data_IF_492185076268
#
_entry.id   IF_492185076268
#
_cell.length_a   1.000
_cell.length_b   1.000
_cell.length_c   1.000
_cell.angle_alpha   90.00
_cell.angle_beta   90.00
_cell.angle_gamma   90.00
#
_symmetry.space_group_name_H-M   'P 1'
#
loop_
_entity.id
_entity.type
_entity.pdbx_description
1 polymer ?
#
# COMPACT_ATOMS: atom_id res chain seq x y z
N UNK A 1 6.21 0.24 33.79
CA UNK A 1 6.40 2.25 33.54
C UNK A 1 5.93 2.15 32.45
N UNK A 2 4.64 2.49 32.53
CA UNK A 2 4.11 1.99 31.09
C UNK A 2 3.50 3.65 30.67
N UNK A 3 4.25 3.95 29.61
CA UNK A 3 4.55 5.65 29.08
C UNK A 3 3.35 5.46 28.01
N UNK A 4 2.30 5.09 28.29
CA UNK A 4 0.85 5.36 27.70
C UNK A 4 0.29 7.19 27.59
N UNK A 5 0.99 7.46 26.42
CA UNK A 5 1.08 8.82 25.33
C UNK A 5 -0.17 8.70 25.08
N UNK A 6 -1.45 10.10 24.97
CA UNK A 6 -1.97 10.60 23.82
C UNK A 6 -3.06 9.92 23.80
N UNK A 7 -4.48 9.87 24.47
CA UNK A 7 -5.20 9.41 23.86
C UNK A 7 -6.06 10.95 23.37
N UNK A 8 -5.61 11.10 22.24
CA UNK A 8 -6.59 12.69 21.69
C UNK A 8 -7.59 12.70 21.62
N UNK A 9 -8.34 13.72 22.29
CA UNK A 9 -9.55 14.02 22.48
C UNK A 9 -10.56 13.97 21.43
N UNK A 10 -11.42 13.96 21.01
CA UNK A 10 -11.98 13.25 19.62
C UNK A 10 -12.59 14.84 18.77
N UNK A 11 -12.38 15.53 19.90
CA UNK A 11 -12.06 17.10 19.34
C UNK A 11 -11.24 17.68 18.52
N UNK A 12 -9.64 17.22 18.97
CA UNK A 12 -8.56 17.01 18.17
C UNK A 12 -8.00 16.33 17.27
N UNK A 13 -8.82 15.01 17.07
CA UNK A 13 -9.08 13.65 15.75
C UNK A 13 -9.84 14.95 15.27
N UNK A 14 -10.95 15.61 15.09
CA UNK A 14 -11.90 15.80 13.86
C UNK A 14 -11.16 17.11 13.61
N UNK A 15 -10.48 17.94 14.35
CA UNK A 15 -9.83 19.08 13.72
C UNK A 15 -8.62 18.43 13.12
N UNK A 16 -7.83 17.51 13.11
CA UNK A 16 -6.93 16.86 12.38
C UNK A 16 -7.25 16.50 11.29
N UNK A 17 -8.35 15.62 10.92
CA UNK A 17 -9.70 15.15 10.05
C UNK A 17 -9.55 16.63 9.46
N UNK A 18 -10.21 17.68 9.83
CA UNK A 18 -10.62 19.14 8.83
C UNK A 18 -9.56 19.63 8.62
N UNK A 19 -7.97 19.83 8.95
CA UNK A 19 -7.09 19.99 8.34
C UNK A 19 -7.10 19.91 7.34
N UNK A 20 -6.70 18.16 7.71
CA UNK A 20 -6.15 17.25 6.50
C UNK A 20 -6.87 17.38 4.91
N UNK A 21 -8.28 17.26 5.31
CA UNK A 21 -9.18 17.63 4.32
C UNK A 21 -8.95 19.26 3.87
N UNK A 22 -8.52 20.54 4.44
CA UNK A 22 -8.42 21.22 3.66
C UNK A 22 -7.35 21.67 2.93
N UNK A 23 -6.23 20.77 3.78
CA UNK A 23 -4.60 21.07 3.02
C UNK A 23 -4.79 20.10 1.49
N UNK A 24 -5.64 18.93 1.83
CA UNK A 24 -5.71 18.48 0.33
C UNK A 24 -6.65 19.52 -0.61
N UNK A 25 -7.31 19.89 -0.20
CA UNK A 25 -8.24 20.61 -1.12
C UNK A 25 -7.60 21.71 -1.69
N UNK A 26 -6.69 22.26 -0.78
CA UNK A 26 -5.70 23.72 -1.20
C UNK A 26 -4.48 23.52 -2.23
N UNK A 27 -4.53 21.89 -2.67
CA UNK A 27 -3.74 22.04 -3.54
C UNK A 27 -4.10 21.57 -4.82
N UNK A 28 -3.59 22.71 -5.75
CA UNK A 28 -3.88 23.00 -7.16
C UNK A 28 -3.64 21.56 -8.01
N UNK A 29 -4.85 21.43 -8.59
CA UNK A 29 -4.90 20.37 -9.56
C UNK A 29 -3.37 20.83 -10.61
N UNK A 30 -2.74 19.85 -10.41
CA UNK A 30 -1.12 19.84 -11.31
C UNK A 30 -1.77 19.72 -13.48
N UNK A 31 -1.86 20.96 -13.64
CA UNK A 31 -1.87 20.73 -15.15
C UNK A 31 -1.18 19.77 -15.42
N UNK A 32 -1.50 18.85 -16.51
CA UNK A 32 -0.93 17.17 -16.97
C UNK A 32 -1.82 17.87 -18.24
N UNK A 33 -0.68 17.75 -19.72
CA UNK A 33 -1.65 17.33 -20.91
C UNK A 33 -2.46 16.46 -20.88
N UNK A 34 -3.16 16.46 -21.79
CA UNK A 34 -4.64 14.94 -22.08
C UNK A 34 -3.74 14.00 -22.07
N UNK A 35 -3.01 13.42 -22.69
CA UNK A 35 -2.09 12.26 -22.72
C UNK A 35 -0.81 12.12 -21.83
N UNK A 36 -0.82 12.76 -21.13
CA UNK A 36 0.40 12.95 -19.97
C UNK A 36 0.42 12.03 -19.09
N UNK A 37 1.32 11.75 -18.96
CA UNK A 37 1.74 10.78 -17.56
C UNK A 37 1.18 11.45 -16.23
N UNK A 38 0.11 11.06 -15.08
CA UNK A 38 -0.45 12.22 -13.93
C UNK A 38 0.61 11.31 -12.97
N UNK A 39 2.22 11.41 -13.23
CA UNK A 39 2.99 10.79 -12.31
C UNK A 39 2.84 12.50 -10.86
N UNK A 40 3.22 12.57 -9.71
CA UNK A 40 3.52 13.72 -9.13
C UNK A 40 3.92 14.25 -9.27
N UNK A 41 5.25 14.15 -9.46
CA UNK A 41 6.14 14.92 -9.67
C UNK A 41 6.25 15.54 -11.04
N UNK A 42 5.36 15.39 -11.82
CA UNK A 42 5.41 15.64 -13.37
C UNK A 42 6.19 14.82 -13.90
N UNK A 43 5.67 14.15 -15.45
CA UNK A 43 6.26 13.29 -16.09
C UNK A 43 5.83 14.05 -17.52
N UNK A 44 6.84 14.23 -18.20
CA UNK A 44 6.57 13.80 -19.70
C UNK A 44 6.30 13.05 -21.04
N UNK A 45 6.08 11.90 -20.36
CA UNK A 45 5.83 10.42 -21.30
C UNK A 45 4.30 10.75 -20.82
N UNK A 46 4.07 10.02 -22.16
CA UNK A 46 2.77 9.58 -22.73
C UNK A 46 2.35 8.86 -21.34
N UNK A 47 0.49 8.90 -21.79
CA UNK A 47 0.01 7.22 -20.55
C UNK A 47 0.14 6.40 -21.89
N UNK A 48 -0.01 5.14 -21.01
CA UNK A 48 0.11 3.92 -21.72
C UNK A 48 -1.50 2.95 -21.63
N UNK A 49 -0.92 2.56 -23.17
CA UNK A 49 -2.80 1.94 -23.47
C UNK A 49 -2.48 0.81 -22.69
N UNK A 50 -4.14 0.90 -22.38
CA UNK A 50 -4.56 -1.18 -21.80
C UNK A 50 -5.03 -1.78 -23.12
N UNK A 51 -4.84 -3.36 -22.94
CA UNK A 51 -5.36 -3.80 -24.39
C UNK A 51 -6.70 -3.41 -24.89
N UNK A 52 -7.30 -2.31 -23.79
CA UNK A 52 -9.08 -2.22 -24.97
C UNK A 52 -8.50 -0.88 -25.35
N UNK A 53 -7.41 -0.46 -25.36
CA UNK A 53 -7.35 0.83 -26.13
C UNK A 53 -7.41 2.02 -25.21
N UNK A 54 -8.05 1.77 -23.50
CA UNK A 54 -7.68 2.83 -22.84
C UNK A 54 -6.74 3.57 -22.06
N UNK A 55 -6.50 4.57 -22.45
CA UNK A 55 -5.23 5.14 -21.65
C UNK A 55 -4.92 4.70 -20.01
N UNK A 56 -4.12 4.36 -19.84
CA UNK A 56 -3.79 4.40 -17.84
C UNK A 56 -3.82 5.60 -17.22
N UNK A 57 -3.39 5.85 -16.00
CA UNK A 57 -3.36 7.32 -15.77
C UNK A 57 -1.73 7.24 -16.03
N UNK A 58 -0.80 6.47 -16.04
CA UNK A 58 0.71 6.80 -15.82
C UNK A 58 0.93 6.09 -17.27
N UNK A 59 2.15 6.72 -17.85
CA UNK A 59 3.45 5.69 -18.61
C UNK A 59 3.45 4.73 -18.34
N UNK A 60 4.18 3.94 -19.24
CA UNK A 60 4.79 2.76 -19.27
C UNK A 60 5.90 2.34 -17.96
N UNK A 61 6.57 2.77 -17.76
CA UNK A 61 7.82 3.03 -16.65
C UNK A 61 7.21 3.46 -15.46
N UNK A 62 6.58 4.43 -15.03
CA UNK A 62 5.93 4.54 -13.55
C UNK A 62 4.81 3.36 -13.45
N UNK A 63 4.01 3.08 -14.39
CA UNK A 63 3.09 1.66 -14.14
C UNK A 63 3.78 0.66 -13.83
N UNK A 64 4.71 -0.02 -14.19
CA UNK A 64 5.75 -0.93 -14.06
C UNK A 64 6.71 -0.76 -12.49
N UNK A 65 7.18 0.72 -12.66
CA UNK A 65 7.36 0.57 -10.84
C UNK A 65 7.01 0.61 -9.92
N UNK A 66 5.55 1.11 -10.06
CA UNK A 66 4.28 0.74 -8.94
C UNK A 66 3.72 -0.48 -8.64
N UNK A 67 3.48 -1.08 -9.81
CA UNK A 67 3.28 -2.57 -10.08
C UNK A 67 4.92 -3.45 -9.18
N UNK A 68 5.74 -3.10 -9.25
CA UNK A 68 6.69 -3.58 -8.61
C UNK A 68 6.87 -3.13 -7.31
N UNK A 69 6.70 -1.96 -6.75
CA UNK A 69 6.82 -1.60 -5.48
C UNK A 69 5.51 -1.90 -4.47
N UNK A 70 4.89 -2.44 -5.45
CA UNK A 70 3.29 -3.21 -4.82
C UNK A 70 3.77 -4.63 -4.21
N UNK A 71 4.48 -5.10 -5.66
CA UNK A 71 4.67 -6.83 -5.68
C UNK A 71 5.58 -6.84 -4.42
N UNK A 72 6.90 -5.96 -4.08
CA UNK A 72 7.78 -6.09 -3.01
C UNK A 72 6.56 -5.59 -1.90
N UNK A 73 5.84 -4.91 -1.71
CA UNK A 73 4.89 -4.34 -0.21
C UNK A 73 4.47 -6.11 -0.19
N UNK A 74 3.93 -6.56 -0.89
CA UNK A 74 2.56 -8.08 -0.92
C UNK A 74 3.46 -8.62 -0.31
N UNK A 75 4.89 -9.17 -1.00
CA UNK A 75 5.87 -10.06 -0.67
C UNK A 75 6.70 -9.60 0.84
N UNK A 76 6.61 -8.73 1.43
CA UNK A 76 7.08 -8.30 2.82
C UNK A 76 5.73 -9.08 3.39
N UNK A 77 4.21 -8.22 3.32
CA UNK A 77 3.14 -9.07 4.22
C UNK A 77 3.62 -10.60 4.50
N UNK A 78 3.75 -10.67 2.79
CA UNK A 78 3.05 -12.39 3.30
C UNK A 78 4.39 -13.13 3.90
N UNK A 79 5.39 -12.91 4.00
CA UNK A 79 6.90 -13.30 4.79
C UNK A 79 6.11 -13.14 6.49
N UNK A 80 6.26 -11.85 6.73
CA UNK A 80 5.57 -11.44 8.13
C UNK A 80 4.37 -12.32 8.01
N UNK A 81 3.33 -12.35 7.59
CA UNK A 81 2.33 -13.51 7.91
C UNK A 81 2.66 -14.87 8.23
N UNK A 82 3.75 -15.54 7.48
CA UNK A 82 4.44 -16.93 7.16
C UNK A 82 4.90 -16.59 8.81
N UNK A 83 5.91 -15.40 9.11
CA UNK A 83 6.83 -15.61 10.12
C UNK A 83 5.45 -15.63 11.55
N UNK A 84 4.61 -15.00 11.72
CA UNK A 84 3.37 -15.13 12.71
C UNK A 84 2.98 -16.43 12.71
N UNK A 85 2.28 -17.08 11.67
CA UNK A 85 1.93 -18.70 11.55
C UNK A 85 2.77 -19.33 11.69
N UNK A 86 4.09 -19.12 11.95
CA UNK A 86 4.80 -20.20 12.48
C UNK A 86 5.37 -19.85 13.87
N UNK A 87 5.39 -18.63 14.29
CA UNK A 87 5.21 -18.61 15.97
C UNK A 87 4.06 -19.09 16.69
N UNK A 88 3.19 -19.01 16.05
CA UNK A 88 1.47 -19.41 16.83
C UNK A 88 1.53 -20.84 16.18
N UNK A 89 2.25 -21.72 16.08
CA UNK A 89 2.35 -23.21 15.95
C UNK A 89 2.53 -23.43 17.02
N UNK A 90 1.99 -24.96 18.12
CA UNK A 90 1.94 -24.89 19.35
C UNK A 90 3.59 -26.19 18.88
N UNK A 91 4.42 -25.55 20.02
CA UNK A 91 5.58 -26.82 19.46
C UNK A 91 4.85 -27.98 20.74
N UNK A 92 4.38 -28.93 20.06
CA UNK A 92 3.78 -30.33 20.25
C UNK A 92 2.79 -30.73 19.86
N UNK A 93 3.40 -31.25 18.60
CA UNK A 93 2.29 -32.43 18.26
C UNK A 93 3.51 -33.86 18.45
N UNK A 94 3.41 -34.89 19.34
CA UNK A 94 3.67 -36.16 19.09
C UNK A 94 2.92 -37.22 18.64
N UNK A 95 3.25 -38.10 17.71
CA UNK A 95 2.63 -38.90 17.72
C UNK A 95 1.40 -39.25 16.41
N UNK A 96 2.28 -39.93 15.71
CA UNK A 96 1.53 -41.38 15.21
C UNK A 96 2.63 -42.53 14.66
N UNK A 97 3.22 -43.07 15.49
CA UNK A 97 3.91 -44.02 14.09
C UNK A 97 2.87 -44.77 13.26
N UNK A 98 3.26 -45.07 12.00
CA UNK A 98 2.54 -46.36 11.20
C UNK A 98 2.91 -47.29 11.47
N UNK A 99 2.61 -47.94 12.11
CA UNK A 99 2.82 -49.47 12.35
C UNK A 99 2.74 -50.26 10.94
N UNK A 100 3.36 -50.91 10.80
CA UNK A 100 4.03 -52.01 9.70
C UNK A 100 2.94 -52.75 9.60
N UNK A 101 2.48 -53.32 8.39
CA UNK A 101 1.88 -54.68 8.04
C UNK A 101 2.76 -55.75 6.93
#
# INVERSE_FOLDING_TARGET
>A
RDGGYHNMCEYHREYQRQKITERRAAKTPKDFGPTQCRYPVGCGKERALKKTGVLHNYCEFHRQRQNEIQRRRQNRERALKREEARRRQPVGGSGRSKDTF
#
